data_IF_286785886267
#
_entry.id   IF_286785886267
#
_cell.length_a   1.000
_cell.length_b   1.000
_cell.length_c   1.000
_cell.angle_alpha   90.00
_cell.angle_beta   90.00
_cell.angle_gamma   90.00
#
_symmetry.space_group_name_H-M   'P 1'
#
loop_
_entity.id
_entity.type
_entity.pdbx_description
1 polymer ?
#
# COMPACT_ATOMS: atom_id res chain seq x y z
N UNK A 1 1.86 5.42 -2.80
CA UNK A 1 2.77 7.11 -2.09
C UNK A 1 2.19 7.53 -3.89
N UNK A 2 2.09 8.76 -4.19
CA UNK A 2 2.31 9.53 -5.28
C UNK A 2 3.27 10.37 -5.25
N UNK A 3 4.62 9.85 -4.97
CA UNK A 3 5.56 10.84 -4.80
C UNK A 3 7.00 10.76 -6.01
N UNK A 4 7.42 11.91 -5.77
CA UNK A 4 8.68 11.96 -6.81
C UNK A 4 9.69 11.13 -6.51
N UNK A 5 10.64 10.81 -7.26
CA UNK A 5 11.74 10.31 -7.11
C UNK A 5 12.59 11.15 -6.14
N UNK A 6 13.08 11.05 -5.05
CA UNK A 6 14.05 11.53 -4.04
C UNK A 6 15.75 11.98 -4.91
N UNK A 7 16.04 12.74 -5.10
CA UNK A 7 16.90 13.17 -5.54
C UNK A 7 18.70 13.55 -4.93
N UNK A 8 17.49 13.56 -3.22
CA UNK A 8 18.82 13.65 -2.04
C UNK A 8 18.45 12.96 -0.92
N UNK A 9 19.28 12.79 0.10
CA UNK A 9 18.99 11.65 1.21
C UNK A 9 17.86 12.26 2.29
N UNK A 10 18.12 13.48 2.20
CA UNK A 10 17.34 14.40 3.61
C UNK A 10 15.53 14.45 3.15
N UNK A 11 15.58 13.95 1.98
CA UNK A 11 14.31 14.12 1.80
C UNK A 11 13.66 12.36 1.69
N UNK A 12 14.60 11.52 1.72
CA UNK A 12 14.47 10.23 2.62
C UNK A 12 13.93 10.29 3.68
N UNK A 13 14.88 11.02 4.48
CA UNK A 13 14.63 11.15 5.84
C UNK A 13 13.85 12.04 6.53
N UNK A 14 13.32 13.07 5.72
CA UNK A 14 11.87 13.99 6.25
C UNK A 14 10.89 12.97 5.80
N UNK A 15 10.57 11.96 4.93
CA UNK A 15 9.81 11.32 4.10
C UNK A 15 9.67 10.23 6.19
N UNK A 16 10.40 9.73 6.64
CA UNK A 16 10.46 8.81 7.25
C UNK A 16 9.75 8.98 8.66
N UNK A 17 10.44 10.60 8.83
CA UNK A 17 9.82 11.41 9.96
C UNK A 17 8.39 11.32 9.80
N UNK A 18 7.91 11.88 8.73
CA UNK A 18 6.69 12.12 8.27
C UNK A 18 5.74 11.00 8.52
N UNK A 19 6.29 9.59 8.68
CA UNK A 19 5.30 8.16 8.60
C UNK A 19 5.67 7.83 9.31
N UNK A 20 7.09 8.13 10.76
CA UNK A 20 7.08 7.89 12.03
C UNK A 20 5.91 8.28 12.64
N UNK A 21 5.74 10.01 12.50
CA UNK A 21 4.46 10.90 13.08
C UNK A 21 3.42 10.37 12.69
N UNK A 22 2.99 9.93 11.37
CA UNK A 22 1.31 9.12 11.36
C UNK A 22 1.35 7.98 12.09
N UNK A 23 2.26 7.44 12.35
CA UNK A 23 2.52 6.20 12.89
C UNK A 23 2.25 6.13 14.28
N UNK A 24 2.64 6.80 15.25
CA UNK A 24 2.26 7.16 16.53
C UNK A 24 0.92 7.99 17.05
N UNK A 25 0.21 8.42 15.48
CA UNK A 25 -0.66 9.06 15.78
C UNK A 25 -1.80 7.90 15.34
N UNK A 26 -1.78 6.83 14.46
CA UNK A 26 -2.18 5.61 14.48
C UNK A 26 -3.11 5.91 13.01
N UNK A 27 -2.79 6.78 11.94
CA UNK A 27 -3.15 6.82 11.08
C UNK A 27 -2.45 6.72 9.73
N UNK A 28 -1.37 6.75 9.91
CA UNK A 28 -0.63 5.43 9.05
C UNK A 28 0.23 4.47 9.59
N UNK A 29 0.62 3.64 9.03
CA UNK A 29 1.82 2.99 9.03
C UNK A 29 2.79 2.28 8.20
N UNK A 30 3.96 2.42 8.04
CA UNK A 30 4.67 2.09 6.95
C UNK A 30 6.20 1.03 7.23
N UNK A 31 6.34 -0.04 6.85
CA UNK A 31 7.15 -1.51 7.00
C UNK A 31 8.05 -1.40 5.63
N UNK A 32 9.35 -1.36 6.40
CA UNK A 32 10.61 -1.89 5.10
C UNK A 32 9.74 -3.78 4.86
N UNK A 33 10.53 -4.18 3.79
CA UNK A 33 10.06 -4.79 3.06
C UNK A 33 11.58 -5.86 2.81
N UNK A 34 11.73 -6.75 3.46
CA UNK A 34 13.28 -7.46 3.59
C UNK A 34 13.56 -8.54 3.20
N UNK A 35 14.29 -8.38 1.84
CA UNK A 35 14.20 -10.23 1.38
C UNK A 35 15.73 -11.23 2.24
N UNK A 36 15.11 -12.23 2.92
CA UNK A 36 15.65 -12.85 3.56
C UNK A 36 17.23 -13.44 3.17
N UNK A 37 17.02 -13.58 2.09
CA UNK A 37 18.45 -14.29 1.18
C UNK A 37 19.56 -13.03 1.63
N UNK A 38 19.52 -11.89 1.14
CA UNK A 38 20.29 -11.02 1.22
C UNK A 38 20.40 -10.16 1.71
N UNK A 39 19.09 -10.20 2.83
CA UNK A 39 19.03 -9.14 3.92
C UNK A 39 18.91 -7.70 3.63
N UNK A 40 18.58 -7.50 2.18
CA UNK A 40 18.70 -6.12 1.85
C UNK A 40 16.97 -5.71 1.71
N UNK A 41 16.77 -4.29 1.70
CA UNK A 41 15.43 -3.66 2.09
C UNK A 41 14.93 -3.68 0.14
N UNK A 42 14.00 -4.36 0.07
CA UNK A 42 14.02 -4.88 -1.59
C UNK A 42 12.60 -3.62 -2.11
N UNK A 43 11.94 -3.23 -0.84
CA UNK A 43 10.41 -2.28 -1.13
C UNK A 43 9.71 -1.87 0.13
N UNK A 44 8.43 -1.50 0.16
CA UNK A 44 8.07 -1.41 1.81
C UNK A 44 6.52 -1.35 1.17
N UNK A 45 6.02 -1.64 2.51
CA UNK A 45 4.64 -1.72 2.46
C UNK A 45 3.54 -0.96 3.29
N UNK A 46 2.41 -0.99 3.63
CA UNK A 46 1.75 -0.50 4.59
C UNK A 46 0.16 -0.42 4.66
N UNK A 47 -0.42 0.64 5.56
CA UNK A 47 -1.56 1.33 6.02
C UNK A 47 -1.35 2.59 5.42
N UNK A 48 -1.44 3.34 4.11
CA UNK A 48 -1.65 4.49 3.66
C UNK A 48 -2.40 5.38 5.03
N UNK A 49 -3.56 5.17 4.91
CA UNK A 49 -4.92 5.77 5.95
C UNK A 49 -5.17 4.34 6.99
N UNK A 50 -5.49 5.01 8.06
CA UNK A 50 -6.11 3.97 8.74
C UNK A 50 -7.66 4.61 9.45
N UNK A 51 -8.76 4.14 9.56
CA UNK A 51 -9.73 4.30 9.91
C UNK A 51 -10.25 3.39 11.21
N UNK A 52 -10.12 3.34 12.10
CA UNK A 52 -10.33 3.22 13.28
C UNK A 52 -11.58 2.74 13.78
N UNK A 53 -12.75 4.01 13.91
CA UNK A 53 -13.86 3.98 13.87
C UNK A 53 -14.49 3.15 12.78
N UNK A 54 -14.74 3.13 11.22
CA UNK A 54 -15.23 2.51 10.25
C UNK A 54 -14.36 1.15 10.49
N UNK A 55 -13.26 0.47 11.40
CA UNK A 55 -12.52 -0.75 11.34
C UNK A 55 -11.76 -1.17 10.07
N UNK A 56 -11.54 -0.22 9.42
CA UNK A 56 -10.75 -0.32 8.02
C UNK A 56 -9.38 0.47 7.68
N UNK A 57 -8.82 0.00 6.36
CA UNK A 57 -7.43 0.95 6.50
C UNK A 57 -7.66 0.62 4.72
N UNK A 58 -6.40 2.12 4.29
CA UNK A 58 -6.06 1.63 2.75
C UNK A 58 -4.71 1.48 3.07
N UNK A 59 -4.40 -0.35 2.35
CA UNK A 59 -2.85 -0.49 2.33
C UNK A 59 -2.58 0.49 0.87
N UNK A 60 -0.68 0.38 0.96
CA UNK A 60 0.17 0.45 -0.05
C UNK A 60 0.82 0.05 -0.53
N UNK A 61 2.01 -0.22 -1.13
CA UNK A 61 3.43 -0.87 -1.71
C UNK A 61 3.82 -0.56 -2.33
N UNK A 62 5.39 -0.63 -2.86
CA UNK A 62 6.05 -0.59 -3.58
C UNK A 62 7.33 -1.96 -3.33
N UNK A 63 7.81 -2.44 -4.32
CA UNK A 63 8.87 -3.28 -5.17
C UNK A 63 9.60 -2.92 -5.50
N UNK A 64 11.28 -2.71 -5.09
CA UNK A 64 11.94 -2.32 -6.20
C UNK A 64 12.36 -3.58 -7.35
N UNK A 65 12.62 -2.69 -9.11
CA UNK A 65 12.12 -3.50 -10.12
C UNK A 65 12.72 -4.90 -9.77
N UNK A 66 13.85 -4.79 -9.53
CA UNK A 66 14.78 -5.71 -9.64
C UNK A 66 14.26 -7.18 -9.32
N UNK A 67 13.41 -6.65 -8.24
CA UNK A 67 12.61 -8.20 -7.70
C UNK A 67 10.88 -8.18 -8.06
N UNK A 68 10.69 -7.75 -9.10
CA UNK A 68 9.27 -7.49 -9.65
C UNK A 68 9.38 -8.99 -10.07
N UNK A 69 8.07 -9.54 -10.23
CA UNK A 69 7.95 -11.00 -10.45
C UNK A 69 8.26 -11.99 -9.97
N UNK A 70 8.97 -12.39 -8.72
CA UNK A 70 9.00 -13.16 -7.51
C UNK A 70 7.90 -13.73 -6.25
N UNK A 71 6.90 -12.52 -6.18
CA UNK A 71 6.04 -12.98 -5.56
C UNK A 71 6.11 -12.39 -4.35
N UNK A 72 7.07 -11.28 -4.40
CA UNK A 72 6.76 -10.66 -3.18
C UNK A 72 5.91 -9.97 -2.34
N UNK A 73 5.79 -8.93 -3.64
CA UNK A 73 4.32 -8.07 -3.57
C UNK A 73 3.27 -8.78 -2.63
N UNK A 74 2.34 -9.94 -3.30
CA UNK A 74 1.58 -10.60 -2.72
C UNK A 74 1.86 -11.28 -1.33
N UNK A 75 3.08 -11.69 -1.10
CA UNK A 75 3.28 -12.09 0.14
C UNK A 75 2.98 -10.98 0.96
N UNK A 76 3.74 -10.04 0.88
CA UNK A 76 3.89 -8.53 1.88
C UNK A 76 2.31 -8.33 2.14
N UNK A 77 1.42 -8.12 1.06
CA UNK A 77 0.07 -7.45 1.32
C UNK A 77 -0.43 -8.66 2.13
N UNK A 78 -0.06 -10.28 1.55
CA UNK A 78 -1.15 -11.35 3.06
C UNK A 78 -0.82 -10.96 4.09
N UNK A 79 0.52 -10.88 4.52
CA UNK A 79 0.99 -10.54 5.79
C UNK A 79 0.59 -9.36 6.62
N UNK A 80 -0.06 -8.27 5.58
CA UNK A 80 -0.97 -6.68 5.86
C UNK A 80 -1.97 -7.26 6.48
N UNK A 81 -2.74 -8.16 5.34
CA UNK A 81 -4.45 -8.69 5.52
C UNK A 81 -4.77 -9.21 7.10
N UNK A 82 -3.92 -10.27 7.01
CA UNK A 82 -3.59 -11.37 7.98
C UNK A 82 -3.18 -10.31 9.12
N UNK A 83 -2.39 -9.66 9.40
CA UNK A 83 -2.37 -8.56 10.94
C UNK A 83 -3.87 -7.52 11.14
N UNK A 84 -3.95 -7.38 9.63
CA UNK A 84 -5.67 -6.20 9.83
C UNK A 84 -7.06 -7.17 10.56
N UNK A 85 -7.01 -8.07 9.24
CA UNK A 85 -8.16 -8.79 9.84
C UNK A 85 -8.18 -9.86 11.41
N UNK A 86 -7.28 -10.35 11.99
CA UNK A 86 -6.60 -11.16 12.85
C UNK A 86 -6.31 -9.98 14.46
N UNK A 87 -5.56 -9.03 14.21
CA UNK A 87 -4.91 -8.47 15.19
C UNK A 87 -5.77 -7.35 15.36
N UNK A 88 -6.01 -6.37 14.45
CA UNK A 88 -6.91 -4.84 14.25
C UNK A 88 -8.16 -5.33 14.25
N UNK A 89 -8.53 -6.58 13.94
CA UNK A 89 -10.23 -6.70 14.35
C UNK A 89 -11.09 -5.85 12.73
N UNK A 90 -10.04 -5.58 11.80
CA UNK A 90 -11.17 -4.36 10.85
C UNK A 90 -11.66 -5.58 9.74
N UNK A 91 -12.75 -5.02 9.40
CA UNK A 91 -13.36 -4.93 8.41
C UNK A 91 -13.55 -5.38 7.36
N UNK A 92 -12.78 -3.76 7.17
CA UNK A 92 -12.15 -4.18 5.06
C UNK A 92 -10.98 -3.08 5.17
N UNK A 93 -10.41 -4.04 4.14
CA UNK A 93 -8.76 -3.30 3.60
C UNK A 93 -9.09 -2.96 2.16
N UNK A 94 -8.50 -1.52 1.66
CA UNK A 94 -8.97 -0.65 0.86
C UNK A 94 -7.58 -0.65 -0.31
N UNK A 95 -7.81 -0.65 -1.39
CA UNK A 95 -6.37 -0.40 -2.16
C UNK A 95 -7.19 0.20 -3.21
N UNK A 96 -5.96 1.61 -3.77
CA UNK A 96 -6.07 2.20 -5.21
C UNK A 96 -5.46 2.44 -6.05
N UNK A 97 -5.68 2.35 -6.95
CA UNK A 97 -4.43 2.03 -8.16
C UNK A 97 -4.71 2.91 -9.32
N UNK A 98 -3.43 2.97 -9.80
CA UNK A 98 -3.83 3.87 -11.37
C UNK A 98 -4.35 2.68 -12.49
N UNK A 99 -5.33 3.27 -13.40
CA UNK A 99 -5.82 1.78 -14.32
C UNK A 99 -4.47 1.24 -14.96
N UNK A 100 -3.11 2.10 -15.24
CA UNK A 100 -2.10 1.94 -16.42
C UNK A 100 -1.22 0.87 -15.31
N UNK A 101 -1.95 0.67 -14.31
CA UNK A 101 -0.27 -0.06 -13.09
C UNK A 101 -0.75 -1.24 -12.71
N UNK A 102 -0.95 -2.35 -14.28
CA UNK A 102 -1.24 -3.77 -14.50
C UNK A 102 -0.60 -4.95 -13.47
N UNK A 103 0.26 -4.06 -12.89
CA UNK A 103 1.20 -5.35 -12.47
C UNK A 103 -0.10 -5.24 -10.74
N UNK A 104 0.20 -4.03 -10.10
CA UNK A 104 -0.63 -3.71 -8.76
C UNK A 104 -2.06 -4.34 -9.22
N UNK A 105 -2.72 -4.38 -9.87
CA UNK A 105 -4.16 -4.86 -9.93
C UNK A 105 -4.14 -6.21 -10.65
N UNK A 106 -2.74 -6.71 -10.83
CA UNK A 106 -2.43 -8.32 -10.52
C UNK A 106 -2.56 -8.60 -9.53
N UNK A 107 -1.78 -8.35 -8.63
CA UNK A 107 -1.32 -8.89 -7.11
C UNK A 107 -2.67 -8.27 -6.54
N UNK A 108 -3.73 -7.03 -6.56
CA UNK A 108 -4.57 -7.30 -6.06
C UNK A 108 -6.29 -8.57 -6.45
N UNK A 109 -5.86 -8.86 -7.40
CA UNK A 109 -6.50 -10.12 -8.40
C UNK A 109 -6.36 -11.38 -7.58
N UNK A 110 -4.88 -11.71 -8.06
CA UNK A 110 -4.31 -12.48 -7.08
C UNK A 110 -4.66 -13.00 -5.37
N UNK A 111 -5.10 -11.63 -4.90
CA UNK A 111 -5.37 -11.84 -3.37
C UNK A 111 -6.88 -11.82 -2.97
N UNK A 112 -8.15 -11.64 -4.56
CA UNK A 112 -9.04 -11.78 -4.76
C UNK A 112 -9.42 -10.84 -4.01
N UNK A 113 -9.02 -9.48 -4.22
CA UNK A 113 -9.70 -8.15 -3.80
C UNK A 113 -10.66 -7.85 -5.21
N UNK A 114 -12.03 -7.46 -4.38
CA UNK A 114 -13.08 -7.08 -5.33
C UNK A 114 -13.01 -5.81 -5.98
N UNK A 115 -12.92 -5.27 -7.10
CA UNK A 115 -13.45 -4.28 -8.13
C UNK A 115 -14.19 -3.55 -7.73
N UNK A 116 -14.15 -2.26 -7.28
CA UNK A 116 -16.04 -1.53 -6.67
C UNK A 116 -15.69 -0.53 -7.77
N UNK A 117 -15.04 -0.30 -8.76
CA UNK A 117 -14.83 0.66 -9.83
C UNK A 117 -14.13 1.81 -9.79
N UNK A 118 -14.22 2.88 -10.61
CA UNK A 118 -13.05 3.53 -10.97
C UNK A 118 -13.89 5.56 -10.44
N UNK A 119 -12.68 6.00 -9.86
CA UNK A 119 -12.86 7.34 -8.95
C UNK A 119 -12.31 8.35 -10.35
N UNK A 120 -12.89 8.92 -11.00
CA UNK A 120 -12.61 9.81 -11.99
C UNK A 120 -12.02 10.93 -11.89
N UNK A 121 -10.61 11.36 -12.29
CA UNK A 121 -10.07 12.39 -11.94
C UNK A 121 -9.91 13.32 -10.25
N UNK A 122 -9.98 12.38 -9.39
CA UNK A 122 -10.04 12.34 -7.96
C UNK A 122 -9.22 12.73 -7.66
N UNK A 123 -7.40 12.61 -8.10
CA UNK A 123 -6.42 12.99 -7.95
C UNK A 123 -5.40 13.64 -8.30
N UNK A 124 -4.51 14.66 -7.92
CA UNK A 124 -3.51 15.30 -8.98
C UNK A 124 -2.03 14.69 -8.23
N UNK A 125 -1.45 14.36 -9.62
CA UNK A 125 -0.54 13.54 -9.62
C UNK A 125 0.19 14.24 -10.51
N UNK A 126 1.75 14.55 -10.93
CA UNK A 126 2.51 15.46 -11.53
C UNK A 126 1.60 16.15 -12.57
N UNK A 127 0.86 17.12 -11.73
CA UNK A 127 0.47 18.43 -12.50
C UNK A 127 -1.29 17.61 -12.94
N UNK A 128 -1.51 16.61 -13.09
CA UNK A 128 -2.42 16.25 -14.17
C UNK A 128 -3.50 15.42 -13.29
N UNK A 129 -4.74 15.70 -13.89
CA UNK A 129 -5.90 14.57 -12.62
C UNK A 129 -6.18 13.34 -13.27
N UNK A 130 -5.65 12.43 -12.42
CA UNK A 130 -5.67 11.25 -12.75
C UNK A 130 -6.86 10.38 -12.39
N UNK A 131 -7.47 8.83 -12.43
CA UNK A 131 -8.22 8.41 -12.44
C UNK A 131 -7.50 6.93 -11.54
N UNK A 132 -8.52 6.47 -10.23
CA UNK A 132 -8.16 5.69 -9.43
C UNK A 132 -9.36 4.77 -9.48
N UNK A 133 -8.67 3.58 -9.69
CA UNK A 133 -9.65 2.03 -9.33
C UNK A 133 -9.74 1.89 -8.06
N UNK A 134 -10.69 1.58 -7.50
CA UNK A 134 -11.27 1.33 -6.02
C UNK A 134 -11.35 -0.28 -5.88
N UNK A 135 -10.23 -0.99 -4.91
CA UNK A 135 -10.49 -2.57 -5.03
C UNK A 135 -10.77 -2.96 -3.32
N UNK A 136 -11.33 -3.48 -2.75
CA UNK A 136 -11.25 -3.89 -1.44
C UNK A 136 -11.59 -5.39 -1.45
N UNK A 137 -11.33 -6.08 0.30
CA UNK A 137 -11.54 -7.20 1.10
C UNK A 137 -12.47 -6.85 2.08
N UNK A 138 -13.28 -7.73 2.11
CA UNK A 138 -13.54 -8.00 3.37
C UNK A 138 -13.19 -9.50 4.42
N UNK A 139 -13.11 -9.00 5.65
CA UNK A 139 -12.77 -10.17 6.51
C UNK A 139 -14.16 -10.95 5.89
N UNK A 140 -13.60 -12.28 5.74
CA UNK A 140 -14.57 -14.06 5.46
C UNK A 140 -14.90 -14.25 6.87
N UNK A 141 -16.70 -14.15 6.80
CA UNK A 141 -17.21 -14.93 7.71
C UNK A 141 -16.54 -16.48 8.52
#
# INVERSE_FOLDING_TARGET
>A
MNINSFTDESQAVEMIKILNNLSLESKAIRYSIIELESNRIIGSCGYNSIDSSNAKAEIGYDISKDYWGNGYAPEAIQSLMDYAFNTLNFNRIEAKVEPENNNSIRVLQKLNYTSEGTMRKCEKSKGKFIDLCIFSKLVTE
#
